data_IF_820819754860
#
_entry.id   IF_820819754860
#
_cell.length_a   1.000
_cell.length_b   1.000
_cell.length_c   1.000
_cell.angle_alpha   90.00
_cell.angle_beta   90.00
_cell.angle_gamma   90.00
#
_symmetry.space_group_name_H-M   'P 1'
#
loop_
_entity.id
_entity.type
_entity.pdbx_description
1 polymer ?
#
# COMPACT_ATOMS: atom_id res chain seq x y z
N UNK A 1 -23.01 -9.85 -1.13
CA UNK A 1 -22.69 -10.24 -1.99
C UNK A 1 -22.38 -11.59 -2.20
N UNK A 2 -22.31 -12.68 -3.19
CA UNK A 2 -21.75 -13.83 -2.84
C UNK A 2 -20.64 -14.28 -3.65
N UNK A 3 -20.16 -13.07 -3.92
CA UNK A 3 -18.86 -12.61 -5.50
C UNK A 3 -17.81 -12.05 -4.46
N UNK A 4 -18.15 -11.18 -3.76
CA UNK A 4 -17.16 -10.83 -2.91
C UNK A 4 -16.51 -11.54 -1.57
N UNK A 5 -15.17 -12.22 -1.30
CA UNK A 5 -14.80 -13.31 -0.58
C UNK A 5 -14.15 -12.28 0.56
N UNK A 6 -13.65 -10.86 0.21
CA UNK A 6 -13.12 -10.65 1.10
C UNK A 6 -13.80 -8.56 1.08
N UNK A 7 -14.21 -8.82 2.65
CA UNK A 7 -14.81 -7.15 3.21
C UNK A 7 -14.32 -6.56 4.23
N UNK A 8 -13.14 -5.44 4.17
CA UNK A 8 -12.37 -4.28 4.99
C UNK A 8 -13.21 -3.29 5.09
N UNK A 9 -14.27 -3.26 6.66
CA UNK A 9 -15.13 -2.56 7.03
C UNK A 9 -14.36 -1.48 7.87
N UNK A 10 -14.05 0.07 7.26
CA UNK A 10 -13.56 1.55 7.74
C UNK A 10 -14.35 1.49 9.38
N UNK A 11 -13.45 1.72 10.37
CA UNK A 11 -13.34 2.18 11.57
C UNK A 11 -14.56 2.62 11.88
N UNK A 12 -15.23 3.79 11.38
CA UNK A 12 -16.47 4.72 11.41
C UNK A 12 -17.41 4.19 10.96
N UNK A 13 -17.40 2.43 10.34
CA UNK A 13 -18.08 1.96 9.95
C UNK A 13 -19.44 2.23 7.97
N UNK A 14 -18.88 3.01 8.42
CA UNK A 14 -19.38 3.76 7.31
C UNK A 14 -18.84 3.52 5.42
N UNK A 15 -18.27 2.95 5.38
CA UNK A 15 -17.61 2.53 4.10
C UNK A 15 -16.96 1.04 4.30
N UNK A 16 -16.78 0.52 3.27
CA UNK A 16 -16.13 -0.97 3.05
C UNK A 16 -15.96 -0.80 1.77
N UNK A 17 -14.48 -1.66 1.91
CA UNK A 17 -14.11 -2.37 0.44
C UNK A 17 -13.92 -3.59 0.19
N UNK A 18 -14.32 -4.17 -0.60
CA UNK A 18 -14.54 -5.12 -1.46
C UNK A 18 -13.71 -5.65 -2.55
N UNK A 19 -13.55 -7.20 -2.36
CA UNK A 19 -12.48 -7.70 -3.28
C UNK A 19 -13.21 -8.60 -3.65
N UNK A 20 -13.56 -8.42 -5.60
CA UNK A 20 -14.14 -9.56 -6.30
C UNK A 20 -12.86 -10.43 -7.43
N UNK A 21 -13.03 -11.85 -6.88
CA UNK A 21 -11.73 -12.48 -8.07
C UNK A 21 -12.61 -13.22 -8.83
N UNK A 22 -13.94 -13.14 -8.86
CA UNK A 22 -15.16 -14.15 -9.82
C UNK A 22 -14.64 -14.37 -11.11
N UNK A 23 -14.48 -12.60 -12.05
CA UNK A 23 -14.07 -12.96 -13.50
C UNK A 23 -12.63 -13.00 -13.69
N UNK A 24 -11.69 -13.15 -12.49
CA UNK A 24 -10.12 -13.52 -13.03
C UNK A 24 -9.50 -15.31 -12.72
N UNK A 25 -10.79 -16.14 -11.97
CA UNK A 25 -10.42 -17.37 -11.78
C UNK A 25 -9.43 -18.00 -12.60
N UNK A 26 -8.57 -18.43 -12.68
CA UNK A 26 -8.02 -19.47 -13.61
C UNK A 26 -6.42 -19.55 -13.12
N UNK A 27 -6.53 -21.07 -13.34
CA UNK A 27 -5.38 -22.27 -12.81
C UNK A 27 -3.96 -21.38 -13.85
N UNK A 28 -4.40 -20.38 -14.60
CA UNK A 28 -2.85 -20.13 -15.25
C UNK A 28 -3.29 -18.22 -15.50
N UNK A 29 -3.32 -17.83 -14.30
CA UNK A 29 -3.19 -16.16 -14.64
C UNK A 29 -3.80 -15.36 -13.04
N UNK A 30 -2.62 -14.17 -12.89
CA UNK A 30 -2.54 -13.74 -11.49
C UNK A 30 -3.67 -13.86 -10.95
N UNK A 31 -3.09 -13.78 -9.74
CA UNK A 31 -4.31 -13.23 -9.01
C UNK A 31 -5.22 -11.77 -9.00
N UNK A 32 -5.82 -11.71 -10.30
CA UNK A 32 -6.38 -10.51 -10.33
C UNK A 32 -7.90 -9.78 -9.32
N UNK A 33 -7.97 -9.05 -8.94
CA UNK A 33 -9.31 -8.27 -8.58
C UNK A 33 -9.76 -7.34 -8.77
N UNK A 34 -10.94 -7.14 -8.75
CA UNK A 34 -11.75 -5.84 -9.12
C UNK A 34 -11.82 -5.46 -7.46
N UNK A 35 -12.08 -4.34 -7.00
CA UNK A 35 -12.00 -3.24 -5.71
C UNK A 35 -13.47 -2.23 -6.05
N UNK A 36 -14.25 -2.52 -4.91
CA UNK A 36 -15.28 -1.96 -4.55
C UNK A 36 -15.77 -1.53 -3.47
N UNK A 37 -15.77 0.17 -3.72
CA UNK A 37 -16.46 0.82 -2.32
C UNK A 37 -17.93 0.67 -2.03
N UNK A 38 -17.98 0.00 -0.72
CA UNK A 38 -19.47 0.06 -0.76
C UNK A 38 -19.97 1.03 0.29
N UNK A 39 -21.17 1.55 0.27
CA UNK A 39 -21.55 2.71 1.13
C UNK A 39 -22.57 1.91 2.33
N UNK A 40 -22.56 1.72 3.34
CA UNK A 40 -22.84 0.66 4.55
C UNK A 40 -24.34 1.72 4.53
N UNK A 41 -24.58 2.53 4.21
CA UNK A 41 -26.06 3.34 4.69
C UNK A 41 -27.09 2.53 3.42
N UNK A 42 -26.67 3.03 2.48
CA UNK A 42 -27.08 3.10 0.91
C UNK A 42 -27.10 1.73 0.47
N UNK A 43 -26.11 0.82 0.95
CA UNK A 43 -25.70 -0.51 0.01
C UNK A 43 -25.20 -0.18 -1.15
N UNK A 44 -24.91 1.12 -2.07
CA UNK A 44 -24.08 1.55 -2.89
C UNK A 44 -23.00 0.66 -3.58
N UNK A 45 -22.90 0.74 -4.64
CA UNK A 45 -21.10 -0.32 -4.99
C UNK A 45 -20.65 0.55 -5.91
N UNK A 46 -19.77 0.93 -5.56
CA UNK A 46 -19.06 1.88 -6.80
C UNK A 46 -17.79 0.93 -7.34
N UNK A 47 -17.06 1.03 -8.37
CA UNK A 47 -15.86 0.41 -8.44
C UNK A 47 -14.80 1.33 -8.74
N UNK A 48 -13.75 0.80 -7.55
CA UNK A 48 -12.90 1.31 -7.69
C UNK A 48 -11.43 1.18 -7.76
N UNK A 49 -11.11 -0.20 -8.41
CA UNK A 49 -10.28 -0.96 -9.64
C UNK A 49 -10.79 -1.79 -10.33
N UNK A 50 -10.11 -1.97 -11.59
CA UNK A 50 -10.05 -3.22 -12.26
C UNK A 50 -9.15 -3.88 -12.17
N UNK A 51 -9.35 -5.33 -11.98
CA UNK A 51 -8.45 -6.20 -12.76
C UNK A 51 -6.73 -6.00 -11.68
N UNK A 52 -6.83 -5.55 -10.51
CA UNK A 52 -5.79 -5.06 -9.89
C UNK A 52 -5.26 -6.35 -9.39
N UNK A 53 -3.84 -6.29 -9.58
CA UNK A 53 -3.13 -7.38 -9.15
C UNK A 53 -2.76 -7.47 -7.37
N UNK A 54 -2.25 -6.13 -7.17
CA UNK A 54 -1.55 -5.91 -5.91
C UNK A 54 -2.12 -5.24 -5.24
N UNK A 55 -2.74 -5.45 -4.37
CA UNK A 55 -3.42 -4.77 -3.01
C UNK A 55 -2.86 -4.73 -1.66
N UNK A 56 -2.85 -3.84 -0.94
CA UNK A 56 -1.82 -3.57 0.15
C UNK A 56 -2.76 -3.65 1.37
N UNK A 57 -3.77 -3.18 0.91
CA UNK A 57 -4.89 -3.02 2.52
C UNK A 57 -5.36 -1.19 2.76
N UNK A 58 -5.95 -1.61 3.71
CA UNK A 58 -6.47 -0.39 4.36
C UNK A 58 -5.53 0.25 5.34
N UNK A 59 -5.35 1.55 5.56
CA UNK A 59 -4.35 2.40 6.45
C UNK A 59 -5.15 2.10 7.84
N UNK A 60 -4.57 1.92 9.55
CA UNK A 60 -5.16 1.55 10.06
C UNK A 60 -6.03 2.76 10.90
N UNK A 61 -6.19 3.98 10.00
CA UNK A 61 -7.17 4.63 10.62
C UNK A 61 -8.62 4.39 9.06
N UNK A 62 -8.31 3.42 8.79
CA UNK A 62 -9.31 3.24 8.02
C UNK A 62 -9.47 4.58 6.57
N UNK A 63 -8.50 5.10 5.93
CA UNK A 63 -9.54 6.60 5.88
C UNK A 63 -8.92 6.66 3.77
N UNK A 64 -7.39 5.72 4.14
CA UNK A 64 -6.72 5.36 2.96
C UNK A 64 -6.87 3.85 2.43
N UNK A 65 -7.13 3.00 1.47
CA UNK A 65 -6.63 1.97 0.71
C UNK A 65 -5.05 2.33 0.13
N UNK A 66 -3.90 1.56 0.12
CA UNK A 66 -3.10 1.47 -0.75
C UNK A 66 -3.16 0.28 -1.46
N UNK A 67 -2.44 0.35 -2.51
CA UNK A 67 -2.41 -0.33 -3.87
C UNK A 67 -0.90 -0.03 -4.33
N UNK A 68 -0.62 -0.98 -5.56
CA UNK A 68 0.44 -0.95 -6.32
C UNK A 68 0.57 -1.22 -7.81
N UNK A 69 0.60 -0.40 -8.54
CA UNK A 69 -0.03 -0.58 -9.83
C UNK A 69 1.11 0.47 -10.99
N UNK A 70 1.39 0.18 -11.89
CA UNK A 70 1.97 0.57 -13.34
C UNK A 70 3.23 1.38 -12.37
N UNK A 71 3.93 0.16 -11.58
CA UNK A 71 5.47 0.75 -10.92
C UNK A 71 5.67 1.81 -10.16
N UNK A 72 4.40 1.96 -9.19
CA UNK A 72 4.37 3.10 -8.48
C UNK A 72 3.30 2.51 -7.16
N UNK A 73 3.31 2.84 -6.06
CA UNK A 73 1.98 3.34 -5.18
C UNK A 73 1.39 4.28 -5.04
N UNK A 74 0.19 3.59 -4.92
CA UNK A 74 -1.16 4.80 -5.05
C UNK A 74 -2.01 4.70 -3.58
N UNK A 75 -2.07 5.67 -3.29
CA UNK A 75 -3.72 5.84 -2.32
C UNK A 75 -4.74 6.01 -2.96
N UNK A 76 -5.87 5.11 -2.47
CA UNK A 76 -7.40 5.64 -2.70
C UNK A 76 -7.95 6.36 -1.15
N UNK A 77 -8.58 7.32 -1.23
CA UNK A 77 -8.53 8.29 -0.55
C UNK A 77 -10.11 7.80 -0.95
N UNK A 78 -10.66 7.39 0.39
CA UNK A 78 -12.19 6.04 0.53
C UNK A 78 -13.31 7.16 0.96
N UNK A 79 -13.36 8.18 1.33
CA UNK A 79 -14.34 9.22 1.40
C UNK A 79 -14.88 10.19 0.17
N UNK A 80 -13.49 10.38 -0.59
CA UNK A 80 -13.50 11.40 -1.27
C UNK A 80 -13.72 10.53 -2.93
N UNK A 81 -13.48 9.63 -2.96
CA UNK A 81 -13.09 8.84 -3.94
C UNK A 81 -12.41 9.32 -5.28
N UNK A 82 -10.80 9.20 -4.33
CA UNK A 82 -9.63 9.98 -5.29
C UNK A 82 -8.72 9.04 -5.39
N UNK A 83 -7.66 8.93 -6.38
CA UNK A 83 -6.54 8.15 -6.44
C UNK A 83 -5.29 9.23 -6.20
N UNK A 84 -4.63 9.01 -5.47
CA UNK A 84 -3.05 9.67 -5.50
C UNK A 84 -2.18 8.65 -5.59
N UNK A 85 -1.50 8.85 -6.72
CA UNK A 85 -0.52 8.88 -6.90
C UNK A 85 1.10 8.72 -6.41
N UNK A 86 1.63 8.07 -5.30
CA UNK A 86 2.30 8.60 -3.91
C UNK A 86 3.81 8.79 -4.76
N UNK A 87 4.24 7.80 -5.45
CA UNK A 87 5.53 7.56 -5.78
C UNK A 87 6.14 8.26 -7.23
N UNK A 88 4.87 8.52 -7.86
CA UNK A 88 5.52 9.34 -9.38
C UNK A 88 6.69 10.44 -9.67
N UNK A 89 6.72 11.01 -8.53
CA UNK A 89 7.91 12.06 -8.08
C UNK A 89 8.81 12.24 -7.39
N UNK A 90 9.12 10.42 -6.85
CA UNK A 90 9.93 10.18 -5.82
C UNK A 90 11.36 10.01 -6.65
N UNK A 91 12.53 10.52 -5.76
CA UNK A 91 13.54 10.20 -6.61
C UNK A 91 14.54 8.78 -6.42
N UNK A 92 13.69 7.93 -6.42
CA UNK A 92 13.93 6.84 -6.31
C UNK A 92 13.07 5.36 -7.02
N UNK A 93 13.43 4.43 -7.88
CA UNK A 93 12.78 3.05 -8.03
C UNK A 93 12.38 2.54 -7.25
N UNK A 94 11.45 2.57 -6.72
CA UNK A 94 10.71 1.08 -5.51
C UNK A 94 10.21 -0.28 -6.25
N UNK A 95 10.11 -0.21 -7.68
CA UNK A 95 10.26 -2.08 -7.98
C UNK A 95 11.27 -2.35 -8.12
N UNK A 96 11.01 -3.89 -7.15
CA UNK A 96 11.67 -5.10 -7.50
C UNK A 96 12.22 -5.27 -8.61
N UNK A 97 13.29 -4.87 -8.87
CA UNK A 97 14.01 -5.13 -11.02
C UNK A 97 14.51 -6.91 -10.51
N UNK A 98 15.04 -7.09 -9.26
CA UNK A 98 15.22 -8.86 -9.35
C UNK A 98 14.36 -9.63 -9.74
N UNK A 99 12.55 -9.47 -9.15
CA UNK A 99 11.66 -10.22 -10.31
C UNK A 99 11.65 -10.90 -11.17
N UNK A 100 12.08 -11.91 -10.95
CA UNK A 100 12.10 -12.76 -12.15
C UNK A 100 10.96 -13.43 -13.49
N UNK A 101 9.85 -13.24 -12.40
CA UNK A 101 8.48 -14.18 -13.38
C UNK A 101 7.75 -12.90 -13.90
N UNK A 102 6.75 -13.75 -14.56
CA UNK A 102 6.00 -12.87 -15.44
C UNK A 102 5.03 -11.90 -14.77
N UNK A 103 4.49 -10.72 -15.39
CA UNK A 103 3.69 -10.17 -14.78
C UNK A 103 4.38 -8.67 -14.42
N UNK A 104 3.57 -8.08 -13.97
CA UNK A 104 3.93 -6.59 -13.01
C UNK A 104 5.16 -6.50 -12.12
N UNK A 105 5.73 -6.44 -12.08
CA UNK A 105 7.04 -6.46 -10.76
C UNK A 105 6.21 -5.72 -9.79
N UNK A 106 6.48 -6.46 -8.71
CA UNK A 106 6.08 -6.06 -7.40
C UNK A 106 7.17 -5.00 -6.82
N UNK A 107 6.57 -4.39 -5.76
CA UNK A 107 7.41 -3.29 -5.14
C UNK A 107 8.35 -4.17 -4.24
N UNK A 108 9.04 -3.60 -3.53
CA UNK A 108 10.19 -3.80 -2.13
C UNK A 108 9.73 -3.95 -1.44
N UNK A 109 8.22 -3.15 -1.07
CA UNK A 109 7.32 -3.74 -0.09
C UNK A 109 7.42 -2.55 1.12
N UNK A 110 6.38 -2.25 2.09
CA UNK A 110 6.17 -1.93 3.14
C UNK A 110 6.63 -2.28 4.34
N UNK A 111 6.97 -0.68 4.73
CA UNK A 111 7.24 -1.47 6.10
C UNK A 111 6.09 -1.03 7.49
N UNK A 112 5.25 0.29 6.78
CA UNK A 112 4.02 -0.01 7.72
C UNK A 112 3.48 1.73 7.55
N UNK A 113 2.51 2.14 8.12
CA UNK A 113 2.30 3.59 8.17
C UNK A 113 2.41 4.29 8.88
N UNK A 114 2.73 5.37 9.31
CA UNK A 114 3.02 6.95 10.26
C UNK A 114 1.97 6.43 11.49
N UNK A 115 2.43 7.10 12.81
CA UNK A 115 1.38 7.12 13.43
C UNK A 115 0.11 8.57 13.89
N UNK A 116 0.53 9.48 12.87
CA UNK A 116 -0.66 10.28 12.31
C UNK A 116 -0.82 10.28 11.54
N UNK A 117 -1.00 8.81 10.92
CA UNK A 117 -1.54 8.89 9.74
C UNK A 117 -1.53 9.38 8.42
N UNK A 118 -0.31 10.03 7.88
CA UNK A 118 -0.37 10.86 7.07
C UNK A 118 1.06 10.43 6.10
N UNK A 119 1.56 9.11 6.39
CA UNK A 119 2.51 9.36 6.00
C UNK A 119 2.59 7.54 5.78
N UNK A 120 3.29 6.49 4.13
CA UNK A 120 3.76 5.45 4.56
C UNK A 120 5.00 5.55 4.71
N UNK A 121 5.43 4.33 5.15
CA UNK A 121 6.98 4.15 5.25
C UNK A 121 7.14 3.12 3.92
N UNK A 122 8.19 2.99 3.36
CA UNK A 122 8.28 2.34 2.08
C UNK A 122 9.60 2.01 2.15
N UNK A 123 10.25 0.71 0.90
CA UNK A 123 11.20 0.48 1.18
C UNK A 123 11.99 0.11 -0.77
N UNK A 124 12.74 0.91 -0.64
CA UNK A 124 13.72 0.73 -2.11
C UNK A 124 14.46 -0.44 -1.75
N UNK A 125 15.34 -1.10 -2.90
CA UNK A 125 15.83 -1.80 -2.77
C UNK A 125 16.85 -1.63 -1.61
N UNK A 126 17.23 -1.04 -0.96
CA UNK A 126 18.40 -0.54 0.03
C UNK A 126 17.83 -0.11 1.17
N UNK A 127 16.88 1.43 1.08
CA UNK A 127 17.22 2.42 1.92
C UNK A 127 15.36 2.20 2.40
N UNK A 128 15.37 2.86 3.49
CA UNK A 128 13.68 3.37 4.04
C UNK A 128 13.44 4.23 3.51
N UNK A 129 12.08 4.93 3.27
CA UNK A 129 11.66 5.88 2.82
C UNK A 129 10.05 6.20 3.48
N UNK A 130 10.29 7.71 4.01
CA UNK A 130 9.03 7.89 4.15
C UNK A 130 7.87 9.02 3.01
N UNK A 131 7.25 8.30 2.51
CA UNK A 131 5.84 9.08 1.62
C UNK A 131 4.77 9.49 2.45
N UNK A 132 4.48 10.67 2.16
CA UNK A 132 3.50 11.42 2.13
C UNK A 132 2.33 10.67 1.50
N UNK A 133 0.86 10.92 1.92
CA UNK A 133 -0.28 10.37 1.67
C UNK A 133 -0.70 11.55 0.10
N UNK A 134 -0.14 12.48 0.96
CA UNK A 134 -0.50 13.86 -0.05
C UNK A 134 0.21 13.52 -1.54
N UNK A 135 0.94 12.51 -1.35
CA UNK A 135 1.69 12.47 -3.29
C UNK A 135 2.94 13.23 -3.19
N UNK A 136 3.32 14.18 -2.26
CA UNK A 136 4.43 14.86 -2.19
C UNK A 136 5.73 14.13 -2.02
N UNK A 137 7.12 14.92 -1.78
CA UNK A 137 7.94 14.26 -1.82
C UNK A 137 8.74 13.39 -1.22
N UNK A 138 9.15 12.01 -1.38
CA UNK A 138 9.75 10.99 -0.37
C UNK A 138 10.90 11.58 0.42
N UNK A 139 10.69 11.22 1.21
CA UNK A 139 12.12 11.39 2.59
C UNK A 139 12.50 10.76 2.54
N UNK A 140 14.14 10.39 2.37
CA UNK A 140 15.03 9.14 2.87
C UNK A 140 15.13 8.67 4.19
N UNK A 141 14.63 8.09 4.92
CA UNK A 141 15.20 7.96 6.51
C UNK A 141 16.10 7.17 6.80
N UNK A 142 17.15 7.16 5.94
CA UNK A 142 18.26 6.21 6.04
C UNK A 142 19.56 7.27 5.68
N UNK A 143 19.42 8.18 4.92
CA UNK A 143 19.58 8.71 4.40
C UNK A 143 20.85 8.36 3.41
N UNK A 144 20.65 7.49 2.63
CA UNK A 144 20.99 6.61 1.78
C UNK A 144 22.45 6.00 2.11
N UNK A 145 22.37 5.75 3.41
CA UNK A 145 23.27 4.52 3.93
C UNK A 145 23.07 3.48 3.25
N UNK A 146 22.13 2.87 3.06
CA UNK A 146 21.79 1.98 2.36
C UNK A 146 22.32 1.49 1.15
N UNK A 147 21.94 2.29 0.14
CA UNK A 147 22.51 2.84 -1.02
C UNK A 147 24.10 2.24 -1.47
N UNK A 148 24.80 3.21 -0.48
CA UNK A 148 26.37 3.51 -0.31
C UNK A 148 27.12 2.23 -0.08
N UNK A 149 26.47 1.88 1.38
CA UNK A 149 27.37 0.52 2.01
C UNK A 149 26.48 -0.83 0.87
N UNK A 150 25.54 -0.66 -0.26
CA UNK A 150 25.00 -1.70 -0.64
C UNK A 150 24.16 -3.25 0.17
N UNK A 151 23.52 -2.44 1.22
CA UNK A 151 23.00 -3.00 2.42
C UNK A 151 21.64 -2.79 2.31
N UNK A 152 20.73 -4.14 2.78
CA UNK A 152 18.86 -3.65 2.33
C UNK A 152 18.50 -3.22 4.10
N UNK A 153 18.53 -1.98 4.14
CA UNK A 153 17.76 -1.51 5.53
C UNK A 153 16.33 -2.06 5.59
N UNK A 154 15.97 -2.96 6.68
CA UNK A 154 14.20 -2.67 7.16
C UNK A 154 14.49 -2.88 8.76
N UNK A 155 13.34 -1.87 8.56
CA UNK A 155 12.98 -1.85 9.88
C UNK A 155 11.98 -3.18 10.62
N UNK A 156 12.99 -3.37 12.00
CA UNK A 156 12.15 -4.14 12.75
C UNK A 156 11.38 -4.01 13.50
N UNK A 157 10.30 -4.62 13.69
CA UNK A 157 8.78 -4.04 14.65
C UNK A 157 9.28 -4.59 15.87
N UNK A 158 9.36 -3.88 17.19
CA UNK A 158 9.67 -4.02 18.57
C UNK A 158 8.56 -4.65 19.00
N UNK A 159 7.34 -3.86 18.87
CA UNK A 159 6.03 -4.10 19.44
C UNK A 159 5.27 -4.78 18.21
N UNK A 160 4.70 -5.91 18.74
CA UNK A 160 4.34 -7.01 17.83
C UNK A 160 2.55 -6.25 17.52
N UNK A 161 2.37 -5.56 18.76
CA UNK A 161 0.34 -4.96 18.62
C UNK A 161 0.92 -3.61 18.00
N UNK A 162 1.64 -2.93 17.86
CA UNK A 162 2.01 -1.79 17.19
C UNK A 162 1.38 -1.94 15.16
N UNK A 163 0.42 -1.16 15.08
CA UNK A 163 -0.27 -1.07 14.06
C UNK A 163 0.01 0.19 13.19
N UNK A 164 1.13 1.09 13.35
CA UNK A 164 1.64 1.81 13.36
C UNK A 164 3.54 2.34 13.28
N UNK A 165 4.07 2.96 12.61
CA UNK A 165 5.33 3.50 13.44
C UNK A 165 5.33 5.28 13.58
N UNK A 166 5.33 5.24 14.98
CA UNK A 166 5.76 6.51 15.39
C UNK A 166 7.39 6.90 15.12
N UNK A 167 7.37 7.91 14.27
CA UNK A 167 8.85 8.19 13.63
C UNK A 167 9.25 8.98 14.81
N UNK A 168 8.86 9.82 15.75
CA UNK A 168 9.64 10.56 16.93
C UNK A 168 10.29 9.43 17.73
N UNK A 169 10.03 7.96 17.70
CA UNK A 169 10.65 7.42 18.21
C UNK A 169 12.09 6.89 17.06
N UNK A 170 12.81 6.00 18.16
CA UNK A 170 14.42 5.71 17.47
C UNK A 170 13.64 4.17 16.43
N UNK A 171 13.97 3.77 15.35
CA UNK A 171 13.75 2.85 15.18
C UNK A 171 14.67 2.18 14.74
N UNK A 172 14.58 0.75 14.89
CA UNK A 172 15.54 -0.46 15.04
C UNK A 172 15.52 -0.81 13.24
N UNK A 173 16.43 -0.60 12.98
CA UNK A 173 16.89 -1.09 11.67
C UNK A 173 18.38 -2.15 11.28
N UNK A 174 17.85 -3.24 10.97
CA UNK A 174 18.92 -4.47 10.37
C UNK A 174 18.93 -4.38 9.07
#
# INVERSE_FOLDING_TARGET
>A
DERMRTLEITRDGRWAIGRDETEYTSDWRPDLADLYRLDSRTGERLTVLEGQLRTLGLSPDSRHYLYWKDGDFWAYRIADDEHVNLTSSAPVDFTNQEYDRFGEKPPHGVAGWTDDGDGVVLYDRYDIWLQPLDGSRATNLTGGRGAADEMRLRYIRTDPEARTIDLDKPMLID
#
